data_IF_344614712947
#
_entry.id   IF_344614712947
#
_cell.length_a   1.000
_cell.length_b   1.000
_cell.length_c   1.000
_cell.angle_alpha   90.00
_cell.angle_beta   90.00
_cell.angle_gamma   90.00
#
_symmetry.space_group_name_H-M   'P 1'
#
loop_
_entity.id
_entity.type
_entity.pdbx_description
1 polymer ?
#
# COMPACT_ATOMS: atom_id res chain seq x y z
N UNK A 1 4.91 5.61 -23.58
CA UNK A 1 5.11 4.19 -22.61
C UNK A 1 4.45 3.67 -22.94
N UNK A 2 5.42 2.24 -23.37
CA UNK A 2 4.21 1.27 -22.92
C UNK A 2 3.82 0.52 -21.76
N UNK A 3 2.66 0.42 -20.83
CA UNK A 3 2.62 -0.28 -19.58
C UNK A 3 1.96 -1.01 -19.33
N UNK A 4 2.47 -2.57 -18.25
CA UNK A 4 2.00 -3.25 -18.30
C UNK A 4 1.51 -3.10 -16.59
N UNK A 5 -0.09 -3.81 -16.37
CA UNK A 5 -0.55 -3.82 -15.26
C UNK A 5 -1.16 -5.29 -15.25
N UNK A 6 -0.95 -5.50 -13.44
CA UNK A 6 -1.29 -7.42 -13.26
C UNK A 6 -2.18 -6.63 -12.41
N UNK A 7 -3.66 -7.02 -12.31
CA UNK A 7 -4.27 -7.13 -11.60
C UNK A 7 -5.27 -5.58 -11.68
N UNK A 8 -6.70 -5.83 -11.63
CA UNK A 8 -7.28 -4.65 -12.24
C UNK A 8 -8.10 -4.09 -10.88
N UNK A 9 -7.64 -4.26 -9.59
CA UNK A 9 -8.49 -3.85 -8.67
C UNK A 9 -8.00 -2.44 -8.46
N UNK A 10 -8.56 -1.62 -7.25
CA UNK A 10 -8.46 -0.07 -6.66
C UNK A 10 -7.04 0.78 -7.56
N UNK A 11 -6.19 -0.37 -7.45
CA UNK A 11 -4.48 0.36 -7.41
C UNK A 11 -4.01 0.24 -8.86
N UNK A 12 -4.52 -0.79 -9.51
CA UNK A 12 -3.52 -1.37 -10.46
C UNK A 12 -4.92 -0.53 -11.62
N UNK A 13 -6.03 -0.58 -11.03
CA UNK A 13 -7.67 -0.20 -12.23
C UNK A 13 -7.10 1.75 -12.53
N UNK A 14 -6.46 2.13 -11.04
CA UNK A 14 -5.75 3.85 -11.15
C UNK A 14 -4.65 3.99 -12.18
N UNK A 15 -3.85 2.97 -11.86
CA UNK A 15 -2.75 3.34 -12.62
C UNK A 15 -3.25 3.50 -14.44
N UNK A 16 -3.72 2.25 -14.39
CA UNK A 16 -4.58 2.17 -15.44
C UNK A 16 -5.42 3.45 -16.32
N UNK A 17 -6.19 3.91 -15.55
CA UNK A 17 -6.95 5.24 -16.00
C UNK A 17 -5.94 6.49 -16.13
N UNK A 18 -4.38 6.67 -14.95
CA UNK A 18 -4.17 7.45 -15.50
C UNK A 18 -3.03 7.62 -16.47
N UNK A 19 -2.40 6.55 -16.41
CA UNK A 19 -1.56 6.19 -17.89
C UNK A 19 -2.22 6.39 -19.07
N UNK A 20 -3.41 5.64 -19.38
CA UNK A 20 -4.37 5.69 -20.82
C UNK A 20 -4.77 7.57 -20.68
N UNK A 21 -4.81 8.50 -19.43
CA UNK A 21 -5.10 9.60 -20.12
C UNK A 21 -4.46 10.30 -19.95
N UNK A 22 -2.73 9.99 -19.74
CA UNK A 22 -1.84 10.36 -19.96
C UNK A 22 -1.39 10.28 -21.38
N UNK A 23 -2.04 9.78 -22.51
CA UNK A 23 -1.83 9.36 -24.04
C UNK A 23 -0.76 7.97 -23.73
N UNK A 24 -0.30 7.02 -23.04
CA UNK A 24 0.09 5.65 -22.96
C UNK A 24 -0.72 4.75 -23.00
N UNK A 25 0.45 3.71 -24.26
CA UNK A 25 -0.42 2.47 -24.19
C UNK A 25 -0.28 2.01 -23.08
N UNK A 26 -1.62 1.02 -22.55
CA UNK A 26 -1.80 0.05 -21.48
C UNK A 26 -2.32 -1.01 -21.30
N UNK A 27 -1.61 -1.60 -21.64
CA UNK A 27 -1.45 -4.03 -21.00
C UNK A 27 -2.19 -3.98 -19.69
N UNK A 28 -2.95 -4.91 -19.26
CA UNK A 28 -3.66 -5.57 -18.25
C UNK A 28 -3.76 -6.85 -18.36
N UNK A 29 -3.32 -7.40 -17.47
CA UNK A 29 -3.66 -8.95 -16.85
C UNK A 29 -4.83 -8.74 -15.82
N UNK A 30 -5.51 -9.37 -15.36
CA UNK A 30 -6.73 -9.64 -14.37
C UNK A 30 -7.05 -11.09 -14.31
N UNK A 31 -7.57 -12.02 -13.12
CA UNK A 31 -8.05 -13.21 -13.43
C UNK A 31 -9.38 -13.15 -13.45
N UNK A 32 -10.10 -12.36 -13.04
CA UNK A 32 -11.54 -11.78 -13.64
C UNK A 32 -11.46 -11.43 -14.86
N UNK A 33 -11.93 -12.26 -15.86
CA UNK A 33 -11.64 -12.04 -17.87
C UNK A 33 -12.87 -11.08 -17.41
N UNK A 34 -13.95 -10.39 -16.67
CA UNK A 34 -15.05 -9.96 -16.85
C UNK A 34 -14.63 -8.23 -16.50
N UNK A 35 -13.49 -7.92 -15.57
CA UNK A 35 -12.86 -6.91 -14.81
C UNK A 35 -12.29 -6.28 -16.39
N UNK A 36 -11.20 -6.97 -16.87
CA UNK A 36 -10.11 -7.08 -17.68
C UNK A 36 -11.07 -6.36 -19.16
N UNK A 37 -12.37 -7.57 -19.61
CA UNK A 37 -13.04 -7.05 -20.46
C UNK A 37 -13.91 -5.49 -20.71
N UNK A 38 -14.09 -5.62 -19.08
CA UNK A 38 -14.75 -3.79 -19.20
C UNK A 38 -13.68 -2.88 -19.05
N UNK A 39 -12.47 -2.94 -18.42
CA UNK A 39 -11.93 -1.79 -18.49
C UNK A 39 -11.16 -1.42 -19.88
N UNK A 40 -10.86 -2.89 -20.56
CA UNK A 40 -10.85 -2.41 -22.10
C UNK A 40 -12.18 -1.92 -22.92
N UNK A 41 -13.62 -2.02 -22.74
CA UNK A 41 -14.59 -1.32 -23.36
C UNK A 41 -14.37 -0.02 -22.67
N UNK A 42 -14.36 0.59 -21.57
CA UNK A 42 -14.17 1.84 -20.98
C UNK A 42 -13.31 2.19 -21.45
N UNK A 43 -12.30 2.06 -22.23
CA UNK A 43 -10.99 2.92 -22.75
C UNK A 43 -10.08 3.07 -21.76
N UNK A 44 -9.85 2.15 -20.86
CA UNK A 44 -8.41 2.45 -19.68
C UNK A 44 -7.68 1.34 -19.74
N UNK A 45 -8.00 0.55 -20.39
CA UNK A 45 -6.97 -0.41 -21.04
C UNK A 45 -7.45 -0.66 -22.81
N UNK A 46 -5.86 -0.71 -23.61
CA UNK A 46 -5.81 -0.65 -24.96
C UNK A 46 -5.89 -2.15 -25.45
N UNK A 47 -5.62 -3.58 -24.68
CA UNK A 47 -5.39 -4.84 -24.74
C UNK A 47 -4.86 -5.36 -23.53
N UNK A 48 -5.02 -6.62 -23.91
CA UNK A 48 -4.85 -7.85 -22.77
C UNK A 48 -2.99 -7.94 -23.10
N UNK A 49 -2.45 -7.89 -21.42
CA UNK A 49 -1.32 -7.84 -21.07
C UNK A 49 -0.47 -9.53 -21.82
N UNK A 50 -0.20 -9.65 -22.22
CA UNK A 50 0.13 -10.97 -22.64
C UNK A 50 1.62 -11.30 -22.58
N UNK A 51 2.31 -12.43 -23.05
CA UNK A 51 4.01 -12.80 -23.16
C UNK A 51 4.34 -12.19 -24.26
N UNK A 52 3.35 -11.58 -25.51
CA UNK A 52 4.26 -11.14 -26.33
C UNK A 52 4.62 -10.05 -26.06
N UNK A 53 3.58 -9.16 -25.46
CA UNK A 53 3.86 -7.30 -25.14
C UNK A 53 4.43 -7.23 -24.10
N UNK A 54 4.50 -8.29 -22.73
CA UNK A 54 5.43 -7.92 -21.73
C UNK A 54 6.86 -7.60 -22.05
N UNK A 55 7.26 -7.77 -23.06
CA UNK A 55 8.99 -7.89 -23.04
C UNK A 55 9.06 -6.16 -24.01
N UNK A 56 8.11 -6.15 -24.47
CA UNK A 56 7.93 -4.29 -25.08
C UNK A 56 7.17 -3.27 -23.76
N UNK A 57 7.30 -3.82 -22.92
CA UNK A 57 6.53 -2.43 -22.00
C UNK A 57 8.08 -1.84 -21.01
N UNK A 58 7.77 -0.92 -20.88
CA UNK A 58 8.81 0.17 -20.47
C UNK A 58 8.88 0.32 -18.86
N UNK A 59 7.67 0.15 -18.13
CA UNK A 59 6.70 -0.34 -16.69
C UNK A 59 5.84 -1.21 -16.88
N UNK A 60 6.49 -2.31 -15.54
CA UNK A 60 5.38 -3.13 -15.12
C UNK A 60 4.70 -2.88 -13.91
N UNK A 61 3.52 -2.58 -13.35
CA UNK A 61 2.66 -2.37 -12.33
C UNK A 61 2.02 -3.60 -11.65
N UNK A 62 2.61 -4.72 -10.26
CA UNK A 62 1.97 -5.47 -10.18
C UNK A 62 1.12 -5.23 -9.32
N UNK A 63 -0.02 -5.08 -9.40
CA UNK A 63 -0.99 -4.38 -8.42
C UNK A 63 -1.89 -5.60 -7.75
N UNK A 64 -1.30 -6.80 -6.90
CA UNK A 64 -2.27 -8.16 -6.71
C UNK A 64 -1.36 -8.64 -5.48
N UNK A 65 -1.91 -9.27 -4.54
CA UNK A 65 -1.64 -9.66 -3.18
C UNK A 65 -0.06 -10.11 -3.10
N UNK A 66 0.51 -10.29 -1.93
CA UNK A 66 2.06 -10.17 -1.70
C UNK A 66 2.33 -11.43 -2.60
N UNK A 67 1.63 -12.76 -1.91
CA UNK A 67 1.62 -14.24 -2.70
C UNK A 67 1.77 -14.53 -3.93
N UNK A 68 0.64 -13.74 -4.67
CA UNK A 68 0.19 -13.43 -5.92
C UNK A 68 1.12 -12.75 -6.95
N UNK A 69 1.46 -12.16 -6.48
CA UNK A 69 2.87 -11.27 -7.04
C UNK A 69 4.00 -11.45 -7.52
N UNK A 70 4.62 -12.54 -5.98
CA UNK A 70 5.78 -13.68 -6.47
C UNK A 70 5.76 -14.09 -6.81
N UNK A 71 4.10 -15.44 -7.36
CA UNK A 71 4.18 -16.18 -8.41
C UNK A 71 4.42 -15.50 -9.92
N UNK A 72 3.33 -14.47 -9.85
CA UNK A 72 2.99 -13.94 -11.53
C UNK A 72 4.60 -13.38 -12.32
N UNK A 73 5.42 -12.42 -10.99
CA UNK A 73 7.26 -12.45 -11.08
C UNK A 73 8.00 -13.68 -11.55
N UNK A 74 7.56 -14.76 -11.29
CA UNK A 74 8.35 -16.48 -11.44
C UNK A 74 7.76 -17.14 -12.59
N UNK A 75 6.69 -16.76 -13.06
CA UNK A 75 5.97 -17.30 -13.95
C UNK A 75 6.79 -16.63 -14.91
N UNK A 76 6.27 -15.41 -15.27
CA UNK A 76 7.21 -14.16 -16.36
C UNK A 76 8.29 -14.16 -16.03
N UNK A 77 9.14 -14.65 -15.48
CA UNK A 77 10.51 -13.71 -15.33
C UNK A 77 11.29 -13.61 -16.92
N UNK A 78 11.17 -14.98 -17.72
CA UNK A 78 11.97 -14.77 -18.80
C UNK A 78 11.28 -14.01 -19.87
N UNK A 79 10.00 -13.57 -19.67
CA UNK A 79 9.41 -12.58 -20.74
C UNK A 79 9.70 -11.26 -20.22
N UNK A 80 10.34 -10.99 -19.51
CA UNK A 80 10.53 -9.71 -18.71
C UNK A 80 11.61 -8.66 -19.29
N UNK A 81 11.54 -7.78 -20.49
CA UNK A 81 12.46 -7.50 -20.71
C UNK A 81 13.81 -6.63 -20.05
N UNK A 82 14.80 -6.50 -20.40
CA UNK A 82 16.38 -5.94 -20.61
C UNK A 82 15.89 -4.66 -19.79
N UNK A 83 15.02 -3.82 -20.33
CA UNK A 83 14.79 -2.20 -19.99
C UNK A 83 13.80 -2.23 -19.77
N UNK A 84 12.85 -3.76 -19.14
CA UNK A 84 11.70 -3.26 -18.41
C UNK A 84 11.84 -2.73 -16.96
N UNK A 85 11.24 -2.04 -15.98
CA UNK A 85 11.26 -1.65 -14.86
C UNK A 85 9.65 -2.71 -14.11
N UNK A 86 10.08 -3.54 -13.45
CA UNK A 86 9.22 -4.39 -12.54
C UNK A 86 8.88 -3.70 -11.42
N UNK A 87 7.83 -3.30 -10.82
CA UNK A 87 7.31 -2.95 -9.97
C UNK A 87 6.25 -3.71 -8.87
N UNK A 88 6.48 -4.03 -8.00
CA UNK A 88 5.10 -4.43 -7.13
C UNK A 88 4.80 -2.89 -6.24
N UNK A 89 3.17 -3.44 -6.51
CA UNK A 89 2.11 -2.56 -5.46
C UNK A 89 1.84 -3.04 -4.25
N UNK A 90 2.70 -4.21 -3.65
CA UNK A 90 1.82 -4.84 -2.28
C UNK A 90 2.87 -3.65 -0.90
N UNK A 91 1.69 -4.28 -0.12
CA UNK A 91 1.61 -3.62 1.26
C UNK A 91 2.28 -3.68 2.15
N UNK A 92 3.39 -4.95 1.88
CA UNK A 92 4.51 -5.27 2.38
C UNK A 92 5.66 -5.57 1.53
N UNK A 93 7.20 -4.91 1.99
CA UNK A 93 8.29 -5.41 1.65
C UNK A 93 9.14 -6.67 1.56
N UNK A 94 9.14 -7.05 2.77
CA UNK A 94 10.00 -7.94 3.44
C UNK A 94 10.18 -9.50 2.84
N UNK A 95 8.55 -9.88 2.44
CA UNK A 95 8.45 -11.06 2.06
C UNK A 95 8.94 -11.03 0.24
N UNK A 96 7.77 -9.93 -0.23
CA UNK A 96 8.02 -9.66 -1.71
C UNK A 96 9.55 -9.10 -2.49
N UNK A 97 10.12 -8.56 -2.28
CA UNK A 97 11.64 -7.83 -2.31
C UNK A 97 12.62 -8.82 -2.75
N UNK A 98 12.78 -9.70 -1.68
CA UNK A 98 14.30 -10.34 -2.18
C UNK A 98 13.67 -11.44 -3.01
N UNK A 99 12.63 -12.26 -3.25
CA UNK A 99 12.12 -12.70 -4.63
C UNK A 99 12.65 -11.83 -5.84
N UNK A 100 11.64 -10.63 -5.88
CA UNK A 100 12.05 -10.41 -6.86
C UNK A 100 13.53 -9.71 -7.52
N UNK A 101 14.17 -9.37 -6.35
CA UNK A 101 15.80 -8.94 -6.69
C UNK A 101 16.34 -10.37 -7.58
N UNK A 102 16.04 -11.12 -6.42
CA UNK A 102 16.83 -12.83 -6.76
C UNK A 102 16.20 -13.01 -8.45
N UNK A 103 15.17 -12.95 -8.98
CA UNK A 103 14.20 -12.79 -10.40
C UNK A 103 15.31 -11.98 -11.07
N UNK A 104 15.01 -10.78 -10.74
CA UNK A 104 15.49 -9.94 -11.72
C UNK A 104 17.55 -9.79 -12.16
N UNK A 105 18.09 -10.13 -11.04
CA UNK A 105 19.22 -10.50 -11.03
C UNK A 105 19.65 -11.78 -11.73
N UNK A 106 18.80 -13.00 -12.10
CA UNK A 106 18.85 -13.98 -12.78
C UNK A 106 18.68 -13.72 -14.38
N UNK A 107 17.72 -13.24 -14.47
CA UNK A 107 16.94 -12.94 -15.65
C UNK A 107 17.31 -11.57 -16.43
N UNK A 108 17.63 -10.71 -15.82
CA UNK A 108 18.43 -9.48 -15.85
C UNK A 108 17.51 -8.29 -16.55
N UNK A 109 16.02 -8.03 -15.90
CA UNK A 109 15.42 -7.08 -15.60
C UNK A 109 15.89 -6.48 -14.83
N UNK A 110 14.87 -4.86 -14.51
CA UNK A 110 14.90 -4.40 -13.39
C UNK A 110 13.90 -4.31 -12.31
N UNK A 111 14.36 -4.51 -11.63
CA UNK A 111 13.12 -5.06 -10.22
C UNK A 111 13.51 -3.85 -9.24
N UNK A 112 12.19 -2.86 -8.10
CA UNK A 112 12.27 -2.39 -7.59
C UNK A 112 10.46 -2.42 -6.52
N UNK A 113 10.97 -2.97 -5.86
CA UNK A 113 10.01 -3.19 -4.91
C UNK A 113 9.31 -1.10 -4.45
N UNK A 114 7.75 -1.62 -4.53
CA UNK A 114 6.63 -0.43 -4.45
C UNK A 114 5.64 -0.10 -3.64
N UNK A 115 5.27 0.89 -2.91
CA UNK A 115 4.10 0.89 -2.39
C UNK A 115 3.27 2.44 -2.33
N UNK A 116 2.31 2.22 -3.44
CA UNK A 116 2.00 3.55 -3.47
C UNK A 116 0.96 3.70 -2.46
N UNK A 117 1.19 5.19 -1.60
CA UNK A 117 0.43 5.39 0.00
C UNK A 117 -0.68 5.96 -0.49
N UNK A 118 -1.53 5.37 -1.53
CA UNK A 118 -2.96 5.78 -1.68
C UNK A 118 -3.74 4.72 -1.39
N UNK A 119 -4.86 4.87 -1.03
CA UNK A 119 -6.26 4.03 -0.47
C UNK A 119 -7.45 4.65 -0.91
N UNK A 120 -8.81 3.91 -0.86
CA UNK A 120 -10.32 4.00 -0.89
C UNK A 120 -10.67 3.09 0.68
N UNK A 121 -11.58 3.12 1.02
CA UNK A 121 -12.49 2.03 1.43
C UNK A 121 -13.34 1.24 0.96
N UNK A 122 -13.41 1.49 -0.51
CA UNK A 122 -14.03 0.50 -1.01
C UNK A 122 -12.93 -0.12 -2.44
N UNK A 123 -12.89 -1.66 -2.91
CA UNK A 123 -11.78 -2.21 -3.61
C UNK A 123 -12.53 -2.30 -4.84
N UNK A 124 -11.80 -2.39 -5.70
CA UNK A 124 -12.62 -3.15 -6.98
C UNK A 124 -12.51 -1.87 -8.16
N UNK A 125 -12.36 -2.35 -9.49
CA UNK A 125 -11.55 -1.36 -10.75
C UNK A 125 -12.91 -0.56 -10.55
N UNK A 126 -14.40 -0.85 -10.52
CA UNK A 126 -15.19 0.72 -10.27
C UNK A 126 -15.09 1.62 -9.85
N UNK A 127 -14.18 1.83 -8.65
CA UNK A 127 -13.98 2.76 -7.63
C UNK A 127 -12.36 3.44 -7.67
N UNK A 128 -11.78 2.54 -9.08
CA UNK A 128 -10.72 3.63 -9.53
C UNK A 128 -11.17 4.26 -9.67
N UNK A 129 -9.91 5.63 -10.34
CA UNK A 129 -9.85 6.94 -10.32
C UNK A 129 -8.12 7.17 -10.93
N UNK A 130 -8.23 8.13 -12.06
CA UNK A 130 -7.13 8.44 -13.00
C UNK A 130 -6.18 9.54 -11.86
N UNK A 131 -7.22 9.97 -10.28
CA UNK A 131 -6.47 11.06 -9.28
C UNK A 131 -6.02 10.49 -8.38
N UNK A 132 -6.33 8.72 -8.19
CA UNK A 132 -5.95 8.42 -6.85
C UNK A 132 -4.62 8.80 -6.03
N UNK A 133 -3.77 8.77 -7.11
CA UNK A 133 -2.11 9.09 -6.39
C UNK A 133 -1.75 10.35 -6.41
N UNK A 134 -2.53 11.67 -6.78
CA UNK A 134 -2.61 13.16 -6.89
C UNK A 134 -2.04 13.54 -5.75
N UNK A 135 -0.46 13.78 -5.43
CA UNK A 135 -0.46 14.23 -3.93
C UNK A 135 0.05 13.33 -3.52
N UNK A 136 -0.07 12.13 -3.57
CA UNK A 136 -0.10 10.86 -2.29
C UNK A 136 1.12 10.55 -2.39
N UNK A 137 2.45 10.10 -1.59
CA UNK A 137 3.60 9.38 -1.04
C UNK A 137 3.51 8.36 -2.61
N UNK A 138 4.54 8.02 -2.71
CA UNK A 138 5.27 6.88 -3.44
C UNK A 138 6.57 5.82 -2.32
N UNK A 139 6.61 4.85 -2.16
CA UNK A 139 7.26 4.45 -1.23
C UNK A 139 8.03 3.31 -2.48
N UNK A 140 9.84 3.48 -2.38
CA UNK A 140 10.21 2.83 -3.35
C UNK A 140 11.70 2.12 -2.47
N UNK A 141 11.49 0.46 -3.24
CA UNK A 141 12.86 -0.47 -2.71
C UNK A 141 13.76 -0.51 -3.38
N UNK A 142 14.57 0.04 -3.84
CA UNK A 142 15.67 -0.38 -4.62
C UNK A 142 16.22 -1.11 -4.14
N UNK A 143 17.29 -2.00 -5.63
CA UNK A 143 18.41 -2.57 -4.38
C UNK A 143 19.82 -1.69 -4.85
N UNK A 144 19.71 -1.13 -5.19
CA UNK A 144 20.83 0.35 -4.59
C UNK A 144 20.29 1.48 -5.01
N UNK A 145 19.92 1.89 -3.60
CA UNK A 145 19.55 3.10 -3.00
C UNK A 145 20.22 4.51 -3.50
N UNK A 146 21.50 4.16 -4.07
CA UNK A 146 22.59 5.26 -4.38
C UNK A 146 22.57 5.37 -6.24
N UNK A 147 21.82 4.20 -6.55
CA UNK A 147 21.67 4.84 -8.06
C UNK A 147 20.47 5.50 -8.54
N UNK A 148 21.21 7.02 -8.54
CA UNK A 148 20.53 8.06 -9.05
C UNK A 148 20.14 8.04 -10.27
N UNK A 149 20.54 7.35 -11.38
CA UNK A 149 19.97 7.32 -12.90
C UNK A 149 19.12 6.29 -12.62
N UNK A 150 18.93 5.28 -12.14
CA UNK A 150 17.97 4.13 -11.84
C UNK A 150 16.69 5.19 -10.84
N UNK A 151 17.03 5.99 -9.86
CA UNK A 151 15.89 7.03 -9.31
C UNK A 151 15.41 7.89 -10.26
N UNK A 152 16.07 8.48 -10.82
CA UNK A 152 15.53 9.50 -11.96
C UNK A 152 14.50 9.08 -12.94
N UNK A 153 15.17 7.60 -13.53
CA UNK A 153 14.20 7.17 -14.52
C UNK A 153 12.63 6.76 -13.87
N UNK A 154 12.67 5.92 -12.99
CA UNK A 154 11.56 5.61 -12.06
C UNK A 154 10.77 7.00 -12.28
N UNK A 155 11.12 7.93 -11.31
CA UNK A 155 10.50 8.85 -11.45
C UNK A 155 9.90 9.59 -12.57
N UNK A 156 10.44 9.66 -13.51
CA UNK A 156 9.94 9.88 -15.04
C UNK A 156 8.85 8.79 -15.27
N UNK A 157 9.27 7.41 -15.26
CA UNK A 157 8.22 6.39 -15.26
C UNK A 157 6.60 6.85 -14.68
N UNK A 158 6.67 6.88 -13.40
CA UNK A 158 6.14 7.44 -12.33
C UNK A 158 5.15 8.64 -12.73
N UNK A 159 5.62 9.47 -13.29
CA UNK A 159 5.55 10.88 -13.61
C UNK A 159 3.62 11.10 -13.98
N UNK A 160 3.02 10.32 -14.85
CA UNK A 160 1.47 10.33 -15.40
C UNK A 160 0.81 9.78 -13.89
N UNK A 161 1.06 8.98 -12.78
CA UNK A 161 0.18 8.87 -11.76
C UNK A 161 0.08 10.10 -11.04
N UNK A 162 1.26 10.94 -11.15
CA UNK A 162 0.67 12.29 -10.24
C UNK A 162 1.22 12.24 -8.88
N UNK A 163 2.39 11.31 -8.58
CA UNK A 163 2.99 11.28 -6.79
C UNK A 163 3.13 12.96 -6.56
N UNK A 164 2.80 12.94 -4.85
CA UNK A 164 3.54 14.23 -4.75
C UNK A 164 5.26 14.49 -4.40
N UNK A 165 5.92 13.06 -3.78
CA UNK A 165 6.97 12.69 -3.77
C UNK A 165 7.28 10.95 -3.90
N UNK A 166 8.45 10.76 -3.88
CA UNK A 166 9.08 9.83 -3.86
C UNK A 166 10.06 9.91 -2.88
N UNK A 167 9.83 8.35 -1.80
CA UNK A 167 10.52 8.08 -0.75
C UNK A 167 11.59 6.84 -0.69
N UNK A 168 12.97 6.75 -1.11
CA UNK A 168 13.62 5.41 -0.82
C UNK A 168 13.52 5.18 0.73
N UNK A 169 13.56 3.73 0.45
CA UNK A 169 14.21 3.00 2.10
C UNK A 169 14.37 1.46 1.39
N UNK A 170 14.78 0.86 2.45
CA UNK A 170 14.66 -0.42 3.00
C UNK A 170 13.82 -1.18 3.14
N UNK A 171 13.52 -2.46 2.90
CA UNK A 171 12.17 -2.98 3.17
C UNK A 171 11.67 -3.96 4.55
N UNK A 172 12.20 -3.60 5.70
CA UNK A 172 12.54 -3.74 6.89
C UNK A 172 12.12 -2.44 7.52
N UNK A 173 13.13 -1.24 6.89
CA UNK A 173 12.46 0.40 7.41
C UNK A 173 11.10 0.54 7.00
N UNK A 174 10.55 0.22 5.73
CA UNK A 174 9.00 0.22 5.36
C UNK A 174 8.24 -1.15 5.97
N UNK A 175 8.21 -1.99 6.28
CA UNK A 175 7.33 -3.00 6.95
C UNK A 175 7.37 -2.20 8.24
N UNK A 176 8.32 -2.01 8.95
CA UNK A 176 8.41 -1.54 10.19
C UNK A 176 7.79 -0.11 10.79
N UNK A 177 7.84 0.95 9.39
CA UNK A 177 7.04 2.06 9.70
C UNK A 177 5.41 1.57 9.05
N UNK A 178 5.07 0.56 7.97
CA UNK A 178 3.82 0.32 7.89
C UNK A 178 3.06 -0.13 9.01
N UNK A 179 3.99 -1.26 9.84
CA UNK A 179 3.23 -1.63 11.59
C UNK A 179 2.54 -0.66 11.85
N UNK A 180 3.34 0.38 12.42
CA UNK A 180 2.58 1.84 13.15
C UNK A 180 1.90 2.90 12.00
N UNK A 181 2.22 3.11 10.72
CA UNK A 181 1.09 4.26 10.70
C UNK A 181 0.05 3.61 9.91
N UNK A 182 0.06 2.19 9.72
CA UNK A 182 -1.06 1.70 8.62
C UNK A 182 -1.94 0.60 9.45
N UNK A 183 -0.97 -0.38 9.68
CA UNK A 183 -1.57 -1.99 10.00
C UNK A 183 -2.35 -1.57 11.48
N UNK A 184 -1.60 -0.71 12.60
CA UNK A 184 -2.05 -0.84 13.99
C UNK A 184 -3.22 0.31 14.15
N UNK A 185 -2.93 0.97 12.92
CA UNK A 185 -4.32 1.47 13.15
C UNK A 185 -6.02 0.80 12.36
N UNK A 186 -5.67 0.22 11.64
CA UNK A 186 -6.92 -0.53 10.94
C UNK A 186 -6.90 -1.72 12.48
N UNK A 187 -5.98 -2.50 12.91
CA UNK A 187 -6.30 -3.27 14.17
C UNK A 187 -7.08 -2.29 15.45
N UNK A 188 -6.65 -1.21 15.52
CA UNK A 188 -6.85 -0.68 16.46
C UNK A 188 -8.86 -0.46 16.24
N UNK A 189 -8.61 0.23 15.11
CA UNK A 189 -9.99 0.66 14.49
C UNK A 189 -10.65 -0.52 14.27
N UNK A 190 -10.92 -2.02 13.61
CA UNK A 190 -11.72 -3.12 14.02
C UNK A 190 -11.76 -3.56 15.28
N UNK A 191 -10.78 -3.16 16.71
CA UNK A 191 -10.81 -3.27 17.55
C UNK A 191 -11.91 -2.36 18.56
N UNK A 192 -12.05 -1.49 18.33
CA UNK A 192 -12.69 -0.09 18.49
C UNK A 192 -14.14 -0.54 18.40
N UNK A 193 -14.71 -0.64 17.11
CA UNK A 193 -15.99 -1.03 16.96
C UNK A 193 -16.58 -2.15 17.34
N UNK A 194 -15.79 -3.44 17.76
CA UNK A 194 -16.29 -4.62 18.84
C UNK A 194 -17.13 -3.83 19.50
N UNK A 195 -16.62 -3.19 20.86
CA UNK A 195 -17.90 -2.76 21.58
C UNK A 195 -18.86 -3.13 21.58
N UNK A 196 -19.75 -3.38 22.29
CA UNK A 196 -20.81 -3.80 22.72
C UNK A 196 -21.76 -2.41 22.67
N UNK A 197 -21.55 -1.11 23.27
CA UNK A 197 -21.57 0.08 23.27
C UNK A 197 -21.60 0.98 21.39
N UNK A 198 -21.08 0.70 20.56
CA UNK A 198 -20.75 0.72 19.00
C UNK A 198 -22.37 0.48 18.39
N UNK A 199 -22.82 -0.30 18.84
CA UNK A 199 -24.51 -0.36 18.30
C UNK A 199 -25.53 0.80 18.89
N UNK A 200 -25.08 1.44 19.83
CA UNK A 200 -26.11 2.35 20.34
C UNK A 200 -25.21 3.96 20.17
N UNK A 201 -24.50 3.62 19.27
CA UNK A 201 -23.44 5.11 19.12
C UNK A 201 -24.10 6.43 18.36
N UNK A 202 -25.88 5.91 17.78
CA UNK A 202 -26.39 7.24 16.78
C UNK A 202 -26.84 8.40 17.75
N UNK A 203 -26.83 9.68 17.61
CA UNK A 203 -26.96 10.72 18.26
C UNK A 203 -26.05 10.79 19.50
N UNK A 204 -24.68 10.27 18.96
CA UNK A 204 -23.69 10.57 20.26
C UNK A 204 -22.30 10.52 19.89
N UNK A 205 -22.30 10.06 18.28
CA UNK A 205 -21.22 10.37 17.44
C UNK A 205 -20.78 11.11 16.70
N UNK A 206 -19.56 11.64 16.74
CA UNK A 206 -19.15 13.57 15.93
C UNK A 206 -17.76 13.12 15.26
N UNK A 207 -17.24 13.84 14.98
CA UNK A 207 -15.74 13.66 14.43
C UNK A 207 -14.84 12.65 14.77
N UNK A 208 -14.59 12.55 16.09
CA UNK A 208 -13.61 12.12 16.60
C UNK A 208 -14.17 10.22 15.99
N UNK A 209 -15.05 9.85 16.26
CA UNK A 209 -15.97 8.84 16.67
C UNK A 209 -15.64 8.02 15.06
N UNK A 210 -16.24 9.24 13.86
CA UNK A 210 -15.93 8.45 12.63
C UNK A 210 -14.92 8.36 12.25
N UNK A 211 -13.35 9.59 12.47
CA UNK A 211 -12.08 9.06 12.34
C UNK A 211 -11.37 8.07 13.03
N UNK A 212 -11.75 7.35 13.99
CA UNK A 212 -11.11 6.59 14.52
C UNK A 212 -11.58 5.44 13.93
N UNK A 213 -13.16 5.01 13.33
CA UNK A 213 -13.72 3.88 12.79
C UNK A 213 -13.82 3.60 11.40
N UNK A 214 -12.75 5.21 10.59
CA UNK A 214 -12.97 5.20 9.21
C UNK A 214 -12.62 3.93 8.57
N UNK A 215 -11.84 3.44 9.67
CA UNK A 215 -10.53 2.16 8.57
C UNK A 215 -10.63 0.82 8.91
N UNK A 216 -11.71 0.67 9.68
CA UNK A 216 -12.39 -0.61 10.15
C UNK A 216 -13.09 -1.43 8.69
N UNK A 217 -13.85 -0.38 8.12
CA UNK A 217 -13.99 -0.90 6.64
C UNK A 217 -12.46 -1.57 5.68
N UNK A 218 -13.16 -2.69 6.04
CA UNK A 218 -11.29 -3.60 5.41
C UNK A 218 -12.14 -5.02 5.02
N UNK A 219 -10.77 -5.22 3.96
CA UNK A 219 -11.04 -6.59 3.29
C UNK A 219 -10.28 -8.00 4.24
N UNK A 220 -10.98 -9.02 5.12
CA UNK A 220 -10.49 -9.40 6.10
C UNK A 220 -9.35 -10.36 5.34
N UNK A 221 -9.65 -10.94 3.84
CA UNK A 221 -8.49 -12.08 3.23
C UNK A 221 -7.05 -11.13 3.11
N UNK A 222 -7.36 -10.06 2.52
CA UNK A 222 -6.36 -8.88 2.12
C UNK A 222 -5.46 -8.80 3.60
N UNK A 223 -6.10 -7.60 4.25
CA UNK A 223 -5.45 -7.82 5.98
C UNK A 223 -4.95 -8.57 6.70
N UNK A 224 -5.53 -9.94 6.29
CA UNK A 224 -5.03 -11.49 7.39
C UNK A 224 -3.21 -11.40 6.80
N UNK A 225 -3.43 -12.12 5.25
CA UNK A 225 -1.89 -11.84 4.65
C UNK A 225 -1.06 -10.97 5.10
N UNK A 226 -1.14 -9.44 4.94
CA UNK A 226 -0.64 -8.40 5.56
C UNK A 226 0.32 -8.41 6.71
N UNK A 227 -0.79 -8.77 7.41
CA UNK A 227 -0.35 -8.79 9.16
C UNK A 227 0.06 -10.15 9.45
N UNK A 228 0.13 -11.04 8.86
CA UNK A 228 0.94 -11.85 8.73
C UNK A 228 2.32 -11.88 8.50
N UNK A 229 2.65 -11.34 7.06
CA UNK A 229 3.88 -11.00 6.57
C UNK A 229 4.70 -10.12 7.46
N UNK A 230 3.78 -9.05 8.30
CA UNK A 230 4.22 -8.19 8.54
C UNK A 230 3.83 -8.50 10.15
N UNK A 231 4.21 -9.76 11.01
CA UNK A 231 3.28 -10.09 12.10
C UNK A 231 4.22 -9.56 13.45
N UNK A 232 5.80 -9.67 13.33
CA UNK A 232 6.53 -9.19 14.29
C UNK A 232 6.64 -8.00 14.56
N UNK A 233 6.59 -6.98 13.33
CA UNK A 233 6.65 -5.83 13.75
C UNK A 233 5.28 -5.44 14.27
N UNK A 234 3.94 -5.90 13.93
CA UNK A 234 2.65 -5.57 14.28
C UNK A 234 2.47 -6.07 15.53
N UNK A 235 2.97 -7.33 16.41
CA UNK A 235 3.04 -7.45 17.44
C UNK A 235 3.96 -6.62 18.50
N UNK A 236 4.82 -5.97 18.03
CA UNK A 236 5.57 -4.82 18.66
C UNK A 236 4.71 -3.80 19.44
N UNK A 237 4.63 -3.05 17.90
CA UNK A 237 3.12 -2.02 18.18
C UNK A 237 2.29 -2.53 18.76
N UNK A 238 1.29 -3.46 18.81
CA UNK A 238 0.04 -3.69 19.40
C UNK A 238 0.59 -3.80 20.86
N UNK A 239 1.99 -4.61 21.59
CA UNK A 239 2.32 -4.78 22.37
C UNK A 239 2.58 -3.10 23.40
N UNK A 240 3.01 -2.24 22.84
CA UNK A 240 3.49 -0.69 22.92
C UNK A 240 1.60 -0.08 23.14
N UNK A 241 1.03 -0.30 22.44
CA UNK A 241 -0.16 0.40 22.77
C UNK A 241 -1.09 -0.94 23.61
N UNK A 242 -1.08 -1.53 23.86
CA UNK A 242 -1.98 -2.46 24.97
C UNK A 242 -1.29 -1.80 26.41
N UNK A 243 0.14 -1.57 26.48
CA UNK A 243 0.62 -1.62 27.81
C UNK A 243 0.49 -0.31 28.00
N UNK A 244 0.42 0.95 27.17
CA UNK A 244 -0.04 2.21 27.23
C UNK A 244 -1.73 2.17 27.67
N UNK A 245 -2.65 1.65 27.26
CA UNK A 245 -3.56 1.78 27.48
C UNK A 245 -4.09 1.21 28.96
N UNK A 246 -3.21 0.04 28.93
CA UNK A 246 -3.30 -0.86 30.52
C UNK A 246 -2.81 0.31 31.80
N UNK A 247 -1.98 1.57 31.19
CA UNK A 247 -1.46 2.62 31.93
C UNK A 247 -3.32 3.63 32.25
N UNK A 248 -3.27 3.85 31.27
CA UNK A 248 -4.75 4.65 31.57
C UNK A 248 -6.01 4.03 32.20
N UNK A 249 -5.98 2.54 32.30
CA UNK A 249 -7.27 1.51 32.74
C UNK A 249 -6.86 1.85 34.59
N UNK A 250 -5.21 1.54 34.94
CA UNK A 250 -4.95 1.43 36.07
C UNK A 250 -5.33 2.64 36.39
N UNK A 251 -5.15 4.28 36.03
CA UNK A 251 -5.24 5.35 36.81
C UNK A 251 -6.76 5.88 37.02
N UNK A 252 -7.35 5.48 35.94
CA UNK A 252 -8.71 5.65 36.17
C UNK A 252 -9.41 4.48 37.61
N UNK A 253 -8.77 3.31 37.32
CA UNK A 253 -9.62 2.52 38.19
C UNK A 253 -9.10 3.13 40.15
N UNK A 254 -7.88 3.32 39.97
CA UNK A 254 -7.34 4.32 41.19
C UNK A 254 -7.71 5.78 41.65
N UNK A 255 -8.56 6.10 40.52
CA UNK A 255 -9.10 7.24 40.63
C UNK A 255 -7.70 8.18 41.17
N UNK A 256 -6.20 8.28 40.23
CA UNK A 256 -5.33 8.95 40.07
C UNK A 256 -5.26 9.96 39.13
N UNK A 257 -5.58 11.30 39.40
CA UNK A 257 -5.95 12.31 39.04
C UNK A 257 -4.78 12.83 38.48
N UNK A 258 -3.74 12.84 39.29
CA UNK A 258 -2.09 13.21 39.39
C UNK A 258 -1.60 12.23 37.54
N UNK A 259 -1.90 11.39 37.83
CA UNK A 259 -1.12 9.95 37.19
C UNK A 259 -1.88 10.53 35.57
N UNK A 260 -2.88 10.41 35.77
CA UNK A 260 -3.95 10.47 34.31
C UNK A 260 -3.52 12.19 33.80
N UNK A 261 -3.54 13.20 34.60
CA UNK A 261 -2.73 13.99 33.79
C UNK A 261 -1.77 14.38 33.35
N UNK A 262 -0.55 13.57 34.50
CA UNK A 262 0.65 13.22 33.36
C UNK A 262 0.76 12.69 32.13
N UNK A 263 -0.05 11.45 32.08
CA UNK A 263 -0.51 10.95 30.49
C UNK A 263 -0.83 11.25 29.58
N UNK A 264 -1.94 12.13 29.81
CA UNK A 264 -2.31 12.89 29.15
C UNK A 264 -1.51 14.03 28.57
N UNK A 265 -0.73 14.52 29.51
CA UNK A 265 0.45 15.70 29.08
C UNK A 265 1.24 15.27 28.25
N UNK A 266 1.85 13.62 28.28
CA UNK A 266 3.10 12.90 27.86
C UNK A 266 2.51 13.05 26.40
N UNK A 267 1.35 12.06 25.96
CA UNK A 267 0.38 12.14 24.90
C UNK A 267 0.35 12.99 24.01
N UNK A 268 0.67 14.66 24.16
CA UNK A 268 0.10 15.80 23.85
C UNK A 268 1.50 16.47 23.32
N UNK A 269 2.38 16.39 24.47
CA UNK A 269 4.08 16.76 24.08
C UNK A 269 4.65 15.90 23.14
N UNK A 270 4.35 14.66 22.51
CA UNK A 270 4.60 13.38 21.77
C UNK A 270 4.25 13.76 20.20
N UNK A 271 2.72 14.43 20.81
CA UNK A 271 1.97 14.86 19.38
C UNK A 271 2.85 16.09 18.80
N UNK A 272 2.82 17.68 20.02
CA UNK A 272 3.67 18.43 19.47
C UNK A 272 5.14 18.19 19.26
N UNK A 273 6.11 17.45 19.38
CA UNK A 273 6.95 17.10 18.77
C UNK A 273 6.79 16.48 17.35
N UNK A 274 6.00 15.59 17.12
CA UNK A 274 5.94 14.77 15.99
C UNK A 274 5.28 15.69 14.81
N UNK A 275 4.39 16.87 15.22
CA UNK A 275 4.02 17.72 14.42
C UNK A 275 4.57 18.82 14.17
N UNK A 276 5.97 19.57 14.38
CA UNK A 276 7.21 20.31 15.27
C UNK A 276 6.43 21.10 15.11
N UNK A 277 5.64 21.26 15.92
CA UNK A 277 5.07 22.36 16.83
C UNK A 277 5.80 22.93 18.49
#
# INVERSE_FOLDING_TARGET
MNVGIVGLGLIGGSFAKAYHKAGHAVYAADTDRSTLDFAILSGAVDAALTTENIPLCDIILICVYPAAAVEYMRENATCFGKKTVVMDCCGTKRDVVPHGFALANEYGFTYVGAHPMAGRQYSGFKYATDTLYHGAPMVIVPQNHDDIALLGHIKELLAPAGFGHISVTTAEAHDEMIAFTSQLAHVVSSAYVKSPTARRHRGFSAGSYKDMTRVAWLNPEMWTELFLDNRDNLIRELDILIANLTDYSSALERQDRRRLNELLDEGKRRKEEIDGR
#
